data_IF_146057622964
#
_entry.id   IF_146057622964
#
_cell.length_a   1.000
_cell.length_b   1.000
_cell.length_c   1.000
_cell.angle_alpha   90.00
_cell.angle_beta   90.00
_cell.angle_gamma   90.00
#
_symmetry.space_group_name_H-M   'P 1'
#
loop_
_entity.id
_entity.type
_entity.pdbx_description
1 polymer ?
#
# COMPACT_ATOMS: atom_id res chain seq x y z
N UNK A 1 11.74 2.21 11.15
CA UNK A 1 11.57 2.58 9.55
C UNK A 1 10.72 1.55 9.07
N UNK A 2 9.33 2.02 8.79
CA UNK A 2 8.38 1.04 8.64
C UNK A 2 8.51 0.11 7.42
N UNK A 3 8.72 -1.11 7.43
CA UNK A 3 8.96 -1.57 6.02
C UNK A 3 7.75 -2.21 5.54
N UNK A 4 6.20 -1.65 6.27
CA UNK A 4 5.03 -2.14 5.55
C UNK A 4 4.87 -2.49 3.90
N UNK A 5 5.93 -1.12 3.20
CA UNK A 5 5.71 -1.38 1.95
C UNK A 5 6.43 -2.78 1.50
N UNK A 6 7.82 -2.73 2.41
CA UNK A 6 8.45 -3.94 1.96
C UNK A 6 8.05 -5.25 1.39
N UNK A 7 7.58 -5.33 3.13
CA UNK A 7 6.94 -6.76 3.26
C UNK A 7 5.37 -6.58 2.23
N UNK A 8 4.62 -5.59 1.99
CA UNK A 8 3.59 -5.43 0.88
C UNK A 8 4.09 -5.98 -0.49
N UNK A 9 5.31 -5.69 -0.86
CA UNK A 9 6.11 -6.01 -2.01
C UNK A 9 6.58 -7.59 -2.07
N UNK A 10 6.75 -7.82 -0.79
CA UNK A 10 6.88 -9.16 -0.60
C UNK A 10 5.90 -10.21 -1.06
N UNK A 11 4.81 -9.53 -0.43
CA UNK A 11 3.83 -10.70 -0.05
C UNK A 11 2.68 -10.72 -1.85
N UNK A 12 3.05 -10.15 -2.53
CA UNK A 12 2.86 -10.03 -4.29
C UNK A 12 3.91 -10.63 -4.94
N UNK A 13 5.41 -10.40 -4.36
CA UNK A 13 6.48 -10.90 -5.13
C UNK A 13 7.53 -9.91 -5.54
N UNK A 14 6.93 -8.93 -6.56
CA UNK A 14 7.76 -7.70 -6.67
C UNK A 14 7.41 -6.61 -6.83
N UNK A 15 8.10 -5.61 -7.25
CA UNK A 15 6.95 -3.88 -7.14
C UNK A 15 6.42 -4.22 -8.72
N UNK A 16 6.60 -4.63 -9.84
CA UNK A 16 5.69 -4.88 -10.77
C UNK A 16 4.28 -5.56 -10.26
N UNK A 17 4.63 -7.03 -10.32
CA UNK A 17 3.34 -7.56 -9.62
C UNK A 17 2.17 -6.39 -8.50
N UNK A 18 3.09 -5.75 -7.59
CA UNK A 18 2.46 -5.08 -6.95
C UNK A 18 1.70 -3.41 -7.21
N UNK A 19 2.59 -3.19 -8.49
CA UNK A 19 1.58 -2.16 -9.25
C UNK A 19 0.62 -2.63 -9.99
N UNK A 20 0.54 -3.76 -10.84
CA UNK A 20 -0.52 -4.64 -11.22
C UNK A 20 -1.50 -4.67 -10.64
N UNK A 21 -1.89 -5.61 -9.75
CA UNK A 21 -2.28 -5.96 -8.64
C UNK A 21 -3.03 -4.42 -8.29
N UNK A 22 -2.77 -3.47 -7.24
CA UNK A 22 -2.82 -2.19 -7.24
C UNK A 22 -3.41 -1.58 -7.97
N UNK A 23 -3.29 -1.58 -9.26
CA UNK A 23 -3.83 -0.81 -10.11
C UNK A 23 -3.00 0.58 -10.19
N UNK A 24 -1.57 0.80 -9.98
CA UNK A 24 -0.64 2.04 -10.26
C UNK A 24 0.49 2.12 -10.57
N UNK A 25 1.27 2.83 -11.14
CA UNK A 25 2.57 2.59 -11.46
C UNK A 25 3.52 1.63 -10.44
N UNK A 26 4.38 1.07 -11.24
CA UNK A 26 5.93 0.70 -10.34
C UNK A 26 6.27 1.48 -10.11
N UNK A 27 7.00 2.64 -10.33
CA UNK A 27 7.33 4.15 -10.02
C UNK A 27 6.87 4.18 -8.54
N UNK A 28 5.37 4.34 -8.78
CA UNK A 28 4.64 5.15 -7.42
C UNK A 28 5.45 3.42 -6.28
N UNK A 29 5.07 2.35 -6.62
CA UNK A 29 5.38 1.58 -5.69
C UNK A 29 7.22 1.57 -4.87
N UNK A 30 7.78 2.19 -6.02
CA UNK A 30 8.98 2.00 -5.71
C UNK A 30 9.17 3.41 -5.00
N UNK A 31 8.61 4.51 -5.12
CA UNK A 31 8.18 5.73 -4.14
C UNK A 31 7.90 5.49 -2.86
N UNK A 32 6.90 4.25 -2.51
CA UNK A 32 6.47 3.92 -1.45
C UNK A 32 7.64 3.09 -0.32
N UNK A 33 8.38 2.40 -1.23
CA UNK A 33 9.42 1.28 -0.29
C UNK A 33 10.75 2.15 -0.32
N UNK A 34 11.04 3.53 -1.07
CA UNK A 34 12.10 4.25 -0.81
C UNK A 34 11.74 5.42 0.22
N UNK A 35 10.49 5.22 0.74
CA UNK A 35 10.17 6.88 1.34
C UNK A 35 9.84 7.83 0.87
N UNK A 36 9.70 7.75 -0.11
CA UNK A 36 9.25 9.60 -0.67
C UNK A 36 8.21 9.74 -0.42
N UNK A 37 6.78 8.91 -1.18
CA UNK A 37 5.98 9.34 -0.29
C UNK A 37 5.06 8.28 0.55
N UNK A 38 3.34 8.55 0.58
CA UNK A 38 2.65 7.45 1.25
C UNK A 38 2.20 6.80 0.13
N UNK A 39 0.93 5.69 0.21
CA UNK A 39 -0.17 5.26 -0.09
C UNK A 39 -1.63 5.88 -0.15
N UNK A 40 -1.93 6.24 -1.15
CA UNK A 40 -3.59 6.69 -1.36
C UNK A 40 -4.39 6.14 -0.54
N UNK A 41 -5.53 6.91 -0.03
CA UNK A 41 -6.84 5.86 1.14
C UNK A 41 -7.39 5.02 -0.02
N UNK A 42 -7.36 5.15 -1.71
CA UNK A 42 -7.97 4.44 -2.41
C UNK A 42 -7.23 2.98 -3.03
N UNK A 43 -6.29 3.53 -2.75
CA UNK A 43 -5.06 2.37 -2.74
C UNK A 43 -4.81 1.59 -1.58
N UNK A 44 -4.63 1.84 -0.49
CA UNK A 44 -4.73 1.33 0.66
C UNK A 44 -5.88 0.54 1.20
N UNK A 45 -6.97 1.14 0.94
CA UNK A 45 -8.48 -0.06 1.25
C UNK A 45 -8.02 -1.14 -0.11
N UNK A 46 -7.87 -1.06 -1.45
CA UNK A 46 -7.48 -1.93 -2.43
C UNK A 46 -6.15 -2.99 -1.96
N UNK A 47 -5.21 -2.90 -1.41
CA UNK A 47 -4.51 -3.82 -0.54
C UNK A 47 -5.10 -4.34 0.41
N UNK A 48 -5.14 -4.20 1.49
CA UNK A 48 -6.25 -4.32 2.39
C UNK A 48 -7.22 -5.30 1.76
N UNK A 49 -7.84 -5.65 1.28
CA UNK A 49 -9.29 -6.49 0.39
C UNK A 49 -7.93 -7.39 -0.80
N UNK A 50 -6.98 -6.81 -0.98
CA UNK A 50 -6.41 -8.05 -1.81
C UNK A 50 -5.42 -9.10 -1.09
N UNK A 51 -5.00 -8.75 0.45
CA UNK A 51 -4.30 -8.95 1.10
C UNK A 51 -5.51 -9.59 2.27
N UNK A 52 -6.41 -9.64 1.99
CA UNK A 52 -7.34 -10.19 2.86
C UNK A 52 -7.10 -9.72 4.82
N UNK A 53 -6.80 -8.30 4.64
CA UNK A 53 -6.84 -7.84 5.56
C UNK A 53 -5.41 -7.70 6.06
N UNK A 54 -4.49 -8.47 6.11
CA UNK A 54 -2.89 -8.77 6.60
C UNK A 54 -2.22 -7.67 6.27
N UNK A 55 -2.74 -6.63 5.40
CA UNK A 55 -2.16 -5.22 5.48
C UNK A 55 -3.34 -4.22 5.75
N UNK A 56 -2.88 -3.85 7.01
CA UNK A 56 -4.11 -2.36 7.11
C UNK A 56 -4.17 -1.46 6.32
N UNK A 57 -5.53 -0.60 5.75
CA UNK A 57 -5.61 0.42 5.19
C UNK A 57 -5.03 1.65 6.07
N UNK A 58 -5.25 1.47 7.54
CA UNK A 58 -4.80 2.50 8.54
C UNK A 58 -2.96 2.31 8.39
N UNK A 59 -2.45 1.34 8.44
CA UNK A 59 -1.23 1.05 8.34
C UNK A 59 -0.86 2.02 7.42
N UNK A 60 -1.35 1.37 6.17
CA UNK A 60 -0.80 1.66 4.91
C UNK A 60 -1.04 3.40 4.21
N UNK A 61 -1.84 3.67 5.00
CA UNK A 61 -2.06 5.59 5.12
C UNK A 61 -2.98 5.68 6.00
N UNK A 62 -1.72 6.07 7.11
CA UNK A 62 -1.88 6.12 8.19
C UNK A 62 -2.56 7.65 8.25
N UNK A 63 -1.92 8.62 7.58
CA UNK A 63 -2.65 10.25 7.95
C UNK A 63 -4.04 10.61 7.21
N UNK A 64 -4.18 9.54 6.98
CA UNK A 64 -5.52 9.68 6.56
C UNK A 64 -6.71 9.95 7.60
N UNK A 65 -7.63 10.40 7.57
CA UNK A 65 -8.99 10.45 8.99
C UNK A 65 -10.00 9.13 8.47
N UNK A 66 -9.84 7.60 8.66
CA UNK A 66 -10.48 6.68 7.89
C UNK A 66 -11.32 6.49 8.88
N UNK A 67 -11.75 7.26 10.43
CA UNK A 67 -12.86 7.37 11.62
C UNK A 67 -13.75 8.43 10.86
N UNK A 68 -13.54 9.09 10.14
CA UNK A 68 -14.52 10.09 9.62
C UNK A 68 -14.99 10.10 8.41
N UNK A 69 -14.83 8.80 7.79
CA UNK A 69 -15.55 8.47 7.02
C UNK A 69 -16.30 6.95 6.59
N UNK A 70 -16.30 6.43 7.58
CA UNK A 70 -17.27 5.43 8.27
C UNK A 70 -18.39 5.34 7.29
#
# INVERSE_FOLDING_TARGET
MNAIFKDLVAFFGTQEVTAEKLGVDQSTVSGWVRGKHGMSPVVAKRAERLTVGKFKKEDLCPAFPWEDVA
#
